data_IF_795164905032
#
_entry.id   IF_795164905032
#
_cell.length_a   1.000
_cell.length_b   1.000
_cell.length_c   1.000
_cell.angle_alpha   90.00
_cell.angle_beta   90.00
_cell.angle_gamma   90.00
#
_symmetry.space_group_name_H-M   'P 1'
#
loop_
_entity.id
_entity.type
_entity.pdbx_description
1 polymer ?
#
# COMPACT_ATOMS: atom_id res chain seq x y z
N UNK A 1 -0.27 7.38 3.11
CA UNK A 1 -1.13 6.81 4.42
C UNK A 1 -0.93 5.05 4.16
N UNK A 2 -1.94 4.43 5.07
CA UNK A 2 -1.26 2.78 4.85
C UNK A 2 -3.10 2.69 5.29
N UNK A 3 -4.06 2.05 4.70
CA UNK A 3 -5.02 1.74 5.37
C UNK A 3 -5.18 0.80 6.80
N UNK A 4 -5.97 0.70 7.41
CA UNK A 4 -5.89 -0.52 8.78
C UNK A 4 -5.94 -1.91 7.38
N UNK A 5 -5.18 -3.13 8.10
CA UNK A 5 -4.69 -4.19 7.35
C UNK A 5 -5.58 -5.31 7.92
N UNK A 6 -6.74 -5.54 6.77
CA UNK A 6 -7.48 -6.76 6.96
C UNK A 6 -7.03 -8.03 7.17
N UNK A 7 -7.54 -8.19 8.73
CA UNK A 7 -7.32 -9.42 9.95
C UNK A 7 -6.07 -9.26 10.46
N UNK A 8 -5.25 -8.45 10.27
CA UNK A 8 -3.88 -8.08 10.83
C UNK A 8 -3.80 -7.52 12.24
N UNK A 9 -4.61 -6.28 11.91
CA UNK A 9 -4.68 -5.25 12.89
C UNK A 9 -5.83 -4.86 13.53
N UNK A 10 -5.71 -5.58 14.73
CA UNK A 10 -7.29 -5.39 15.93
C UNK A 10 -7.10 -4.13 16.93
N UNK A 11 -8.05 -3.34 16.89
CA UNK A 11 -7.78 -1.56 17.55
C UNK A 11 -9.09 -2.10 18.71
N UNK A 12 -9.42 -3.31 18.69
CA UNK A 12 -10.40 -3.53 19.74
C UNK A 12 -11.67 -4.12 19.15
N UNK A 13 -12.54 -4.56 20.18
CA UNK A 13 -13.68 -5.42 20.01
C UNK A 13 -14.91 -4.76 19.30
N UNK A 14 -15.08 -3.20 18.72
CA UNK A 14 -16.01 -2.38 18.51
C UNK A 14 -16.45 -3.01 17.19
N UNK A 15 -17.99 -2.87 16.99
CA UNK A 15 -18.20 -4.13 15.78
C UNK A 15 -18.02 -3.23 14.21
N UNK A 16 -17.86 -1.28 14.12
CA UNK A 16 -17.31 -0.61 13.33
C UNK A 16 -16.39 -0.67 12.91
N UNK A 17 -15.15 -1.59 13.25
CA UNK A 17 -13.53 -1.69 12.54
C UNK A 17 -14.13 -2.32 11.56
N UNK A 18 -13.34 -1.91 10.55
CA UNK A 18 -13.84 -2.26 8.57
C UNK A 18 -13.39 -4.02 8.65
N UNK A 19 -12.20 -4.72 9.77
CA UNK A 19 -12.10 -5.88 9.48
C UNK A 19 -13.38 -7.27 10.62
N UNK A 20 -14.32 -6.21 11.66
CA UNK A 20 -15.40 -6.94 11.86
C UNK A 20 -16.56 -6.81 11.24
N UNK A 21 -16.48 -5.48 10.57
CA UNK A 21 -18.08 -5.03 10.00
C UNK A 21 -17.83 -6.19 8.23
N UNK A 22 -16.88 -6.49 8.10
CA UNK A 22 -16.84 -6.95 6.55
C UNK A 22 -15.91 -7.60 6.85
N UNK A 23 -16.35 -8.91 7.19
CA UNK A 23 -15.74 -10.18 7.70
C UNK A 23 -14.49 -11.77 6.94
N UNK A 24 -14.80 -10.56 5.15
CA UNK A 24 -13.92 -11.48 4.37
C UNK A 24 -13.29 -10.18 3.54
N UNK A 25 -12.34 -10.74 3.12
CA UNK A 25 -11.03 -10.05 2.28
C UNK A 25 -12.28 -9.62 1.44
N UNK A 26 -12.72 -10.14 0.15
CA UNK A 26 -13.61 -9.71 -1.07
C UNK A 26 -14.58 -8.61 -0.11
N UNK A 27 -15.39 -8.89 0.98
CA UNK A 27 -16.22 -7.86 1.37
C UNK A 27 -15.52 -6.09 1.51
N UNK A 28 -14.50 -6.83 2.27
CA UNK A 28 -13.59 -5.64 2.34
C UNK A 28 -13.15 -4.77 1.95
N UNK A 29 -12.59 -5.32 0.96
CA UNK A 29 -12.20 -5.12 -0.65
C UNK A 29 -12.96 -4.16 -1.21
N UNK A 30 -14.20 -4.59 -1.37
CA UNK A 30 -15.22 -3.58 -1.77
C UNK A 30 -16.11 -2.86 -1.40
N UNK A 31 -15.73 -3.03 -0.30
CA UNK A 31 -17.18 -2.07 1.08
C UNK A 31 -15.98 -1.00 1.76
N UNK A 32 -14.92 -1.53 1.63
CA UNK A 32 -13.88 -0.46 2.67
C UNK A 32 -12.63 -0.25 1.34
N UNK A 33 -11.99 -0.42 1.45
CA UNK A 33 -10.81 -0.53 0.50
C UNK A 33 -11.16 0.68 -0.98
N UNK A 34 -12.08 0.18 -1.67
CA UNK A 34 -12.48 0.77 -2.92
C UNK A 34 -13.30 2.06 -2.86
N UNK A 35 -13.90 2.24 -1.30
CA UNK A 35 -14.38 3.25 -0.99
C UNK A 35 -13.52 4.23 -0.26
N UNK A 36 -12.72 4.04 0.58
CA UNK A 36 -11.59 4.27 0.90
C UNK A 36 -10.62 5.45 -0.01
N UNK A 37 -10.55 4.78 -1.05
CA UNK A 37 -9.78 4.75 -2.43
C UNK A 37 -10.54 5.95 -2.95
N UNK A 38 -11.89 5.82 -3.24
CA UNK A 38 -12.55 6.48 -4.21
C UNK A 38 -12.92 7.88 -3.11
N UNK A 39 -13.20 8.13 -1.87
CA UNK A 39 -13.12 9.27 -1.13
C UNK A 39 -11.81 10.26 -0.90
N UNK A 40 -10.38 9.37 -1.10
CA UNK A 40 -9.41 10.02 -1.51
C UNK A 40 -9.35 10.92 -2.98
N UNK A 41 -10.04 9.94 -3.67
CA UNK A 41 -9.83 10.48 -5.60
C UNK A 41 -10.88 11.48 -5.65
N UNK A 42 -12.18 11.63 -4.69
CA UNK A 42 -12.74 12.97 -5.04
C UNK A 42 -12.12 13.84 -4.05
N UNK A 43 -11.44 13.65 -2.71
CA UNK A 43 -11.04 14.89 -1.97
C UNK A 43 -9.92 15.62 -2.32
N UNK A 44 -9.26 14.95 -3.44
CA UNK A 44 -8.03 15.21 -4.35
C UNK A 44 -8.04 16.64 -5.31
N UNK A 45 -7.24 17.61 -5.20
CA UNK A 45 -7.39 18.73 -6.75
C UNK A 45 -6.86 17.46 -7.89
N UNK A 46 -7.22 17.71 -9.11
CA UNK A 46 -6.19 17.52 -9.93
C UNK A 46 -4.77 17.78 -10.28
N UNK A 47 -4.29 16.88 -10.84
CA UNK A 47 -3.37 16.58 -10.70
C UNK A 47 -2.39 16.23 -9.05
N UNK A 48 -2.70 16.21 -8.15
CA UNK A 48 -2.39 15.91 -6.95
C UNK A 48 -2.12 14.67 -6.65
N UNK A 49 -1.89 14.04 -5.53
CA UNK A 49 -1.16 12.51 -5.64
C UNK A 49 -1.53 12.14 -4.08
N UNK A 50 -1.91 11.01 -4.45
CA UNK A 50 -1.91 9.62 -3.33
C UNK A 50 -0.85 8.93 -3.21
N UNK A 51 -0.37 9.17 -1.84
CA UNK A 51 0.63 7.73 -1.52
C UNK A 51 0.17 6.34 -0.62
N UNK A 52 -0.12 5.62 -0.75
CA UNK A 52 -0.39 4.24 0.17
C UNK A 52 0.72 3.03 -0.09
N UNK A 53 0.87 3.22 1.37
CA UNK A 53 2.24 1.92 1.76
C UNK A 53 1.16 0.81 2.48
N UNK A 54 1.26 -0.10 1.67
CA UNK A 54 0.46 -1.83 1.28
C UNK A 54 0.95 -2.83 0.84
N UNK A 55 1.02 -3.95 2.26
CA UNK A 55 1.83 -5.23 1.80
C UNK A 55 0.64 -6.33 1.92
N UNK A 56 1.07 -7.28 0.85
CA UNK A 56 0.83 -8.47 1.31
C UNK A 56 0.66 -9.43 2.13
N UNK A 57 -0.32 -9.92 3.04
CA UNK A 57 -0.23 -10.61 4.56
C UNK A 57 -0.61 -12.23 3.97
N UNK A 58 -0.69 -12.73 5.34
CA UNK A 58 -1.50 -14.43 5.30
C UNK A 58 -2.55 -13.81 4.46
N UNK A 59 -3.35 -13.16 5.49
CA UNK A 59 -4.97 -13.43 5.38
C UNK A 59 -5.45 -12.54 3.83
N UNK A 60 -4.77 -11.64 3.23
CA UNK A 60 -4.96 -10.89 1.92
C UNK A 60 -3.24 -10.69 1.23
N UNK A 61 -3.20 -12.35 0.75
CA UNK A 61 -2.17 -12.41 -0.49
C UNK A 61 -2.04 -11.47 -1.30
N UNK A 62 -3.54 -10.73 -1.97
CA UNK A 62 -3.26 -9.78 -3.41
C UNK A 62 -3.85 -8.61 -2.76
N UNK A 63 -3.28 -8.14 -1.54
CA UNK A 63 -3.23 -7.06 -1.36
C UNK A 63 -3.02 -5.62 -1.96
N UNK A 64 -1.54 -5.92 -2.81
CA UNK A 64 -0.69 -4.81 -3.47
C UNK A 64 -1.44 -4.53 -4.92
N UNK A 65 -1.54 -5.83 -5.78
CA UNK A 65 -2.19 -5.89 -6.72
C UNK A 65 -3.66 -5.20 -6.49
N UNK A 66 -4.77 -5.77 -5.67
CA UNK A 66 -5.95 -5.07 -5.49
C UNK A 66 -5.91 -3.34 -5.53
N UNK A 67 -5.87 -3.40 -4.48
CA UNK A 67 -4.91 -1.60 -4.34
C UNK A 67 -4.43 -0.87 -5.72
N UNK A 68 -3.89 -1.39 -6.37
CA UNK A 68 -3.60 -0.61 -7.73
C UNK A 68 -4.36 -1.35 -8.65
N UNK A 69 -5.08 -2.12 -8.81
CA UNK A 69 -6.40 -2.36 -9.68
C UNK A 69 -7.38 -1.63 -9.37
N UNK A 70 -7.71 -1.13 -7.94
CA UNK A 70 -8.86 -0.68 -7.54
C UNK A 70 -8.48 1.12 -7.55
N UNK A 71 -7.59 1.22 -6.93
CA UNK A 71 -6.95 2.75 -7.31
C UNK A 71 -7.23 3.53 -9.23
N UNK A 72 -6.79 2.57 -10.20
CA UNK A 72 -7.33 2.55 -11.62
C UNK A 72 -8.67 2.94 -11.42
N UNK A 73 -9.00 1.67 -11.07
CA UNK A 73 -10.63 1.90 -11.89
C UNK A 73 -11.41 2.69 -11.17
N UNK A 74 -11.21 3.64 -10.18
CA UNK A 74 -11.24 4.90 -9.48
C UNK A 74 -11.21 6.38 -10.36
N UNK A 75 -9.75 6.17 -11.06
CA UNK A 75 -9.83 7.05 -12.29
C UNK A 75 -8.25 7.41 -12.09
N UNK A 76 -7.67 6.86 -10.59
CA UNK A 76 -6.08 7.32 -10.96
C UNK A 76 -4.98 6.78 -11.51
N UNK A 77 -4.18 7.21 -12.06
CA UNK A 77 -2.77 6.65 -12.75
C UNK A 77 -1.96 6.32 -11.85
N UNK A 78 -1.82 5.31 -12.00
CA UNK A 78 -0.56 4.63 -10.92
C UNK A 78 0.85 5.24 -11.77
N UNK A 79 1.61 6.07 -11.24
CA UNK A 79 2.72 6.75 -11.50
C UNK A 79 4.40 6.75 -11.42
N UNK A 80 4.03 6.01 -10.05
CA UNK A 80 5.70 5.35 -9.04
C UNK A 80 5.41 4.30 -8.06
N UNK A 81 5.95 3.41 -7.71
CA UNK A 81 6.14 2.77 -6.74
C UNK A 81 7.57 3.26 -6.14
N UNK A 82 7.70 3.48 -5.20
CA UNK A 82 8.63 3.77 -3.87
C UNK A 82 8.43 2.60 -3.22
N UNK A 83 10.04 2.25 -2.66
CA UNK A 83 10.55 0.65 -1.48
C UNK A 83 10.78 1.30 -0.39
N UNK A 84 10.12 0.77 0.36
CA UNK A 84 10.71 0.90 1.71
C UNK A 84 10.78 0.21 2.66
N UNK A 85 12.83 0.49 2.58
CA UNK A 85 13.50 -0.76 3.40
C UNK A 85 12.57 -1.10 4.86
N UNK A 86 13.03 -2.00 5.24
CA UNK A 86 12.28 -2.24 6.59
C UNK A 86 13.55 -3.03 7.41
N UNK A 87 13.84 -2.45 8.31
CA UNK A 87 15.28 -3.13 8.92
C UNK A 87 14.88 -4.49 10.00
N UNK A 88 16.09 -5.47 9.36
CA UNK A 88 15.71 -6.52 10.50
C UNK A 88 16.02 -6.23 12.03
N UNK A 89 16.39 -5.08 12.57
CA UNK A 89 16.85 -5.28 13.57
C UNK A 89 15.68 -5.97 15.18
N UNK A 90 16.34 -7.10 15.43
CA UNK A 90 15.16 -7.25 16.98
C UNK A 90 14.91 -6.54 17.60
N UNK A 91 13.95 -5.76 17.48
CA UNK A 91 13.24 -4.74 19.49
C UNK A 91 13.59 -3.24 19.12
N UNK A 92 13.84 -2.55 17.67
CA UNK A 92 13.74 -1.54 17.73
C UNK A 92 12.63 -1.09 17.03
N UNK A 93 11.74 0.02 16.99
CA UNK A 93 10.96 1.27 16.07
C UNK A 93 11.92 1.06 14.85
N UNK A 94 11.43 0.03 14.02
CA UNK A 94 11.76 0.47 12.46
C UNK A 94 11.99 2.05 11.91
N UNK A 95 13.29 2.62 12.37
CA UNK A 95 12.84 4.19 11.65
C UNK A 95 13.68 3.79 9.88
N UNK A 96 12.69 3.89 9.10
CA UNK A 96 12.94 3.48 7.87
C UNK A 96 13.88 5.18 7.41
N UNK A 97 15.50 4.19 7.41
CA UNK A 97 16.33 5.08 6.57
C UNK A 97 16.22 4.83 5.16
N UNK A 98 15.71 6.32 4.26
CA UNK A 98 15.55 5.92 2.83
C UNK A 98 17.36 6.10 2.32
N UNK A 99 17.70 4.83 2.26
CA UNK A 99 19.21 4.71 2.10
C UNK A 99 19.83 5.30 0.19
N UNK A 100 19.98 6.12 0.25
CA UNK A 100 20.25 6.84 -1.29
C UNK A 100 20.36 6.62 -2.35
N UNK A 101 21.33 5.06 -2.12
CA UNK A 101 21.58 4.25 -3.19
C UNK A 101 20.44 3.78 -3.53
N UNK A 102 19.45 2.75 -3.03
CA UNK A 102 17.89 2.67 -3.09
C UNK A 102 16.95 3.44 -4.03
N UNK A 103 17.06 4.56 -3.63
CA UNK A 103 16.41 5.56 -4.54
C UNK A 103 16.93 5.61 -5.78
N UNK A 104 18.25 5.51 -6.35
CA UNK A 104 18.59 5.80 -7.29
C UNK A 104 18.56 4.19 -8.52
N UNK A 105 18.44 3.14 -7.30
CA UNK A 105 18.06 1.94 -8.08
C UNK A 105 16.75 2.13 -8.88
N UNK A 106 15.83 2.42 -7.63
CA UNK A 106 13.84 2.17 -7.73
C UNK A 106 14.03 3.33 -9.18
N UNK A 107 14.86 4.66 -9.06
CA UNK A 107 14.25 5.51 -9.80
C UNK A 107 14.69 5.12 -11.49
N UNK A 108 15.67 3.92 -11.76
CA UNK A 108 15.76 3.00 -13.10
C UNK A 108 14.92 2.13 -13.77
N UNK A 109 13.79 1.96 -12.84
CA UNK A 109 13.30 0.56 -12.62
C UNK A 109 11.70 1.26 -13.06
N UNK A 110 11.61 1.75 -14.51
CA UNK A 110 10.82 2.82 -15.09
C UNK A 110 9.15 1.47 -14.63
N UNK A 111 8.47 1.56 -14.48
CA UNK A 111 7.12 1.04 -14.13
C UNK A 111 6.59 0.84 -15.41
N UNK A 112 6.52 -0.55 -15.77
CA UNK A 112 6.04 -0.83 -17.30
C UNK A 112 4.51 -1.52 -16.81
N UNK A 113 4.01 -1.31 -16.07
CA UNK A 113 2.82 -2.13 -15.09
C UNK A 113 2.71 -2.83 -14.73
N UNK A 114 4.14 -3.33 -14.32
CA UNK A 114 4.32 -4.50 -13.01
C UNK A 114 5.39 -3.92 -12.46
N UNK A 115 4.98 -3.82 -10.85
CA UNK A 115 6.38 -2.87 -9.93
C UNK A 115 7.39 -4.54 -9.62
N UNK A 116 8.64 -4.25 -10.05
CA UNK A 116 10.07 -5.25 -9.65
C UNK A 116 10.21 -4.74 -7.64
N UNK A 117 9.98 -5.79 -7.08
CA UNK A 117 10.14 -5.55 -5.79
C UNK A 117 12.18 -5.90 -5.78
N UNK A 118 13.15 -4.93 -5.04
CA UNK A 118 14.10 -4.85 -5.27
C UNK A 118 14.62 -6.55 -4.05
N UNK A 119 15.89 -6.99 -4.32
CA UNK A 119 16.01 -8.19 -3.72
C UNK A 119 17.38 -7.70 -3.30
N UNK A 120 17.59 -7.40 -2.20
CA UNK A 120 18.38 -7.28 -1.31
C UNK A 120 18.50 -8.05 -0.07
N UNK A 121 20.01 -9.32 0.23
CA UNK A 121 19.92 -9.90 1.02
C UNK A 121 19.85 -9.47 2.29
N UNK A 122 19.06 -10.04 3.34
CA UNK A 122 18.72 -9.78 4.18
C UNK A 122 18.02 -8.12 4.57
N UNK A 123 17.21 -7.56 3.61
CA UNK A 123 16.24 -7.03 3.74
C UNK A 123 14.98 -7.32 3.06
N UNK A 124 13.67 -6.47 3.77
CA UNK A 124 12.47 -6.60 3.10
C UNK A 124 12.71 -5.48 2.98
N UNK A 125 11.22 -5.59 1.86
CA UNK A 125 11.09 -3.98 1.10
C UNK A 125 9.33 -3.95 1.41
N UNK A 126 8.56 -2.80 1.44
CA UNK A 126 7.25 -2.84 1.21
C UNK A 126 6.99 -1.89 0.04
N UNK A 127 5.98 -1.77 -0.81
CA UNK A 127 5.94 -0.66 -1.51
C UNK A 127 4.97 0.28 -1.25
N UNK A 128 5.60 1.48 -1.27
CA UNK A 128 4.54 2.62 -1.55
C UNK A 128 4.08 3.03 -3.48
N UNK A 129 3.02 3.00 -3.10
CA UNK A 129 2.51 2.67 -4.15
C UNK A 129 1.79 4.51 -4.71
N UNK A 130 2.48 5.11 -5.52
CA UNK A 130 1.96 6.33 -6.05
C UNK A 130 1.26 6.99 -6.84
N UNK A 131 -0.12 7.20 -6.72
CA UNK A 131 -1.54 7.63 -7.78
C UNK A 131 -1.37 9.47 -8.32
N UNK A 132 -1.37 9.20 -8.99
CA UNK A 132 -1.88 11.06 -9.96
C UNK A 132 -3.03 11.11 -10.07
N UNK A 133 -4.21 11.64 -9.99
CA UNK A 133 -5.84 12.28 -10.10
C UNK A 133 -5.42 13.25 -11.61
#
# INVERSE_FOLDING_TARGET
TSPPYFGWEAYGDEPEQSSIKFDTADIWKEKFLKQTIANAYKGLKKGKYLALNVANTKQYKTFEEDTVTLAKSVGFAHTDTWWLSLSTQQGGSAVATIDGNITETTQKQQYLGEYTRPEIPGRKFEPVFIFRK
#
